data_IF_113667202294
#
_entry.id   IF_113667202294
#
_cell.length_a   1.000
_cell.length_b   1.000
_cell.length_c   1.000
_cell.angle_alpha   90.00
_cell.angle_beta   90.00
_cell.angle_gamma   90.00
#
_symmetry.space_group_name_H-M   'P 1'
#
loop_
_entity.id
_entity.type
_entity.pdbx_description
1 polymer ?
#
# COMPACT_ATOMS: atom_id res chain seq x y z
N UNK A 1 -11.92 30.07 1.41
CA UNK A 1 -10.59 29.53 0.50
C UNK A 1 -9.59 28.34 1.51
N UNK A 2 -9.90 27.90 2.78
CA UNK A 2 -8.88 26.53 2.74
C UNK A 2 -9.81 25.44 3.16
N UNK A 3 -11.24 25.51 3.30
CA UNK A 3 -12.08 24.52 3.03
C UNK A 3 -11.76 23.14 2.26
N UNK A 4 -10.52 23.39 1.22
CA UNK A 4 -10.04 22.37 -0.07
C UNK A 4 -8.74 22.16 0.24
N UNK A 5 -8.19 23.03 0.74
CA UNK A 5 -6.54 22.75 0.90
C UNK A 5 -6.31 22.00 1.87
N UNK A 6 -6.72 21.50 3.36
CA UNK A 6 -6.77 21.16 4.63
C UNK A 6 -7.23 19.96 4.29
N UNK A 7 -7.65 18.94 3.96
CA UNK A 7 -8.63 17.61 4.23
C UNK A 7 -7.75 16.64 2.95
N UNK A 8 -8.25 17.00 1.92
CA UNK A 8 -7.72 16.56 0.46
C UNK A 8 -6.22 16.77 0.61
N UNK A 9 -5.30 17.52 1.52
CA UNK A 9 -4.31 17.19 1.93
C UNK A 9 -3.83 16.13 2.74
N UNK A 10 -4.02 16.37 4.07
CA UNK A 10 -3.46 15.58 5.23
C UNK A 10 -3.77 13.86 5.08
N UNK A 11 -4.99 13.69 4.07
CA UNK A 11 -4.99 11.88 4.21
C UNK A 11 -4.64 11.52 3.03
N UNK A 12 -4.64 12.26 1.78
CA UNK A 12 -3.91 11.15 0.84
C UNK A 12 -2.22 11.17 0.59
N UNK A 13 -1.75 12.27 1.59
CA UNK A 13 -0.34 12.01 2.35
C UNK A 13 -0.25 11.10 2.85
N UNK A 14 -1.34 10.82 3.78
CA UNK A 14 -1.37 9.54 4.99
C UNK A 14 -1.11 8.41 4.20
N UNK A 15 -1.49 8.24 3.04
CA UNK A 15 -2.03 6.76 2.19
C UNK A 15 -0.99 6.55 1.49
N UNK A 16 -0.23 7.53 0.82
CA UNK A 16 0.80 7.27 0.19
C UNK A 16 2.18 7.42 0.77
N UNK A 17 2.27 7.24 2.06
CA UNK A 17 3.60 6.98 2.79
C UNK A 17 3.61 5.89 3.83
N UNK A 18 2.80 4.68 3.25
CA UNK A 18 3.66 3.36 3.65
C UNK A 18 3.97 2.34 2.68
N UNK A 19 5.39 3.04 1.96
CA UNK A 19 6.51 2.70 1.12
C UNK A 19 6.76 1.66 2.42
N UNK A 20 7.10 0.77 3.15
CA UNK A 20 7.38 -0.38 3.60
C UNK A 20 8.38 -1.69 2.71
N UNK A 21 9.93 -1.24 2.60
CA UNK A 21 10.39 -2.66 1.90
C UNK A 21 9.91 -3.32 2.17
N UNK A 22 9.55 -4.73 1.49
CA UNK A 22 9.46 -5.91 1.86
C UNK A 22 10.94 -6.40 1.60
N UNK A 23 11.63 -6.44 2.89
CA UNK A 23 13.00 -6.58 2.94
C UNK A 23 12.83 -7.91 4.45
N UNK A 24 13.15 -8.90 3.77
CA UNK A 24 12.72 -9.88 5.56
C UNK A 24 13.07 -11.38 4.86
N UNK A 25 13.98 -12.28 4.70
CA UNK A 25 14.06 -13.53 4.48
C UNK A 25 12.53 -14.38 5.24
N UNK A 26 11.60 -15.09 4.40
CA UNK A 26 10.81 -15.73 5.28
C UNK A 26 11.35 -16.78 6.54
N UNK A 27 11.27 -17.17 7.66
CA UNK A 27 11.46 -18.01 8.10
C UNK A 27 11.07 -19.61 8.24
N UNK A 28 11.54 -20.43 7.41
CA UNK A 28 10.22 -21.66 7.86
C UNK A 28 10.84 -22.50 6.62
N UNK A 29 11.25 -22.42 5.48
CA UNK A 29 11.34 -23.15 4.09
C UNK A 29 11.81 -24.76 4.27
N UNK A 30 11.04 -25.71 3.62
CA UNK A 30 11.52 -27.34 3.07
C UNK A 30 12.60 -26.53 2.10
N UNK A 31 12.87 -25.22 1.45
CA UNK A 31 13.81 -25.20 0.65
C UNK A 31 13.53 -23.40 0.69
N UNK A 32 15.66 -23.21 0.88
CA UNK A 32 15.35 -21.57 0.91
C UNK A 32 14.89 -20.46 0.08
N UNK A 33 14.38 -19.14 0.36
CA UNK A 33 14.44 -18.19 -0.80
C UNK A 33 16.14 -18.21 -1.28
N UNK A 34 15.86 -18.09 -3.01
CA UNK A 34 17.51 -17.91 -3.21
C UNK A 34 17.26 -16.53 -2.84
N UNK A 35 18.63 -15.64 -2.51
CA UNK A 35 19.11 -14.08 -2.74
C UNK A 35 18.29 -13.46 -3.86
N UNK A 36 18.41 -13.85 -4.96
CA UNK A 36 18.08 -13.34 -5.98
C UNK A 36 15.67 -13.22 -5.85
N UNK A 37 15.16 -14.33 -5.36
CA UNK A 37 13.63 -13.83 -4.43
C UNK A 37 13.37 -13.27 -3.86
N UNK A 38 14.32 -13.05 -3.05
CA UNK A 38 14.43 -12.03 -1.54
C UNK A 38 14.57 -10.29 -2.43
N UNK A 39 15.53 -10.21 -3.60
CA UNK A 39 15.69 -9.06 -4.28
C UNK A 39 14.81 -9.07 -4.61
N UNK A 40 14.18 -9.74 -5.76
CA UNK A 40 12.99 -9.39 -6.65
C UNK A 40 11.77 -9.09 -5.82
N UNK A 41 11.74 -9.78 -4.59
CA UNK A 41 10.59 -8.78 -3.81
C UNK A 41 10.62 -7.54 -3.23
N UNK A 42 12.31 -7.49 -2.51
CA UNK A 42 12.37 -6.48 -2.06
C UNK A 42 12.31 -5.00 -3.38
N UNK A 43 12.87 -5.19 -4.56
CA UNK A 43 12.61 -4.42 -5.99
C UNK A 43 11.16 -4.11 -6.48
N UNK A 44 10.16 -5.28 -6.28
CA UNK A 44 8.91 -4.88 -5.50
C UNK A 44 8.25 -3.94 -5.01
N UNK A 45 8.60 -3.93 -3.71
CA UNK A 45 8.01 -3.82 -2.60
C UNK A 45 8.93 -1.91 -2.66
N UNK A 46 10.50 -1.83 -2.99
CA UNK A 46 10.60 -0.73 -3.16
C UNK A 46 10.46 0.60 -4.57
N UNK A 47 9.94 -0.25 -5.31
CA UNK A 47 9.53 0.70 -7.17
C UNK A 47 8.06 0.67 -6.44
N UNK A 48 7.11 0.08 -5.85
CA UNK A 48 5.97 0.64 -5.21
C UNK A 48 5.76 1.67 -4.47
N UNK A 49 6.99 1.56 -3.35
CA UNK A 49 7.01 2.53 -2.21
C UNK A 49 7.53 3.50 -2.68
N UNK A 50 8.67 3.53 -3.84
CA UNK A 50 8.98 5.12 -3.88
C UNK A 50 8.24 5.39 -5.03
N UNK A 51 7.49 4.98 -5.98
CA UNK A 51 5.83 5.71 -6.77
C UNK A 51 5.00 6.09 -5.73
N UNK A 52 5.01 5.59 -4.89
CA UNK A 52 3.86 6.01 -3.80
C UNK A 52 4.55 7.31 -3.51
N UNK A 53 5.72 6.90 -2.69
CA UNK A 53 6.32 8.02 -2.08
C UNK A 53 6.11 9.42 -2.95
N UNK A 54 6.83 9.51 -4.01
CA UNK A 54 7.11 10.39 -5.05
C UNK A 54 5.44 10.85 -5.39
N UNK A 55 4.01 10.32 -5.51
CA UNK A 55 2.69 11.03 -5.56
C UNK A 55 2.59 11.90 -4.75
N UNK A 56 3.37 11.30 -3.17
CA UNK A 56 2.74 12.28 -2.16
C UNK A 56 3.88 13.20 -1.85
N UNK A 57 5.04 13.10 -2.66
CA UNK A 57 5.91 14.51 -2.45
C UNK A 57 5.30 15.59 -3.71
N UNK A 58 4.79 14.99 -4.49
CA UNK A 58 3.73 15.97 -5.45
C UNK A 58 2.33 16.10 -4.90
N UNK A 59 1.71 16.25 -3.86
CA UNK A 59 1.05 15.98 -2.96
C UNK A 59 1.52 17.26 -1.80
N UNK A 60 2.56 17.05 -1.13
CA UNK A 60 3.05 17.71 -0.19
C UNK A 60 3.47 19.40 -0.92
N UNK A 61 4.17 19.13 -2.14
CA UNK A 61 4.28 20.59 -2.73
C UNK A 61 2.66 21.46 -3.17
N UNK A 62 1.63 20.71 -2.98
CA UNK A 62 0.49 21.21 -3.65
C UNK A 62 -0.12 22.34 -2.36
N UNK A 63 0.19 21.82 -1.53
CA UNK A 63 0.27 22.98 0.03
C UNK A 63 1.29 23.56 0.47
N UNK A 64 2.25 23.47 0.68
CA UNK A 64 3.27 24.04 1.44
C UNK A 64 3.80 25.05 0.36
N UNK A 65 3.80 24.64 -0.95
CA UNK A 65 4.66 24.83 -2.12
C UNK A 65 6.22 25.06 -1.52
N UNK A 66 6.61 24.27 -1.26
CA UNK A 66 7.98 23.97 -0.71
C UNK A 66 8.66 23.51 -1.66
N UNK A 67 10.00 23.38 -2.31
CA UNK A 67 10.48 23.06 -3.20
C UNK A 67 11.36 22.03 -2.96
N UNK A 68 11.34 20.99 -1.74
CA UNK A 68 12.25 19.77 -1.42
C UNK A 68 11.42 19.21 -1.41
N UNK A 69 9.90 19.38 -1.64
CA UNK A 69 8.86 18.11 -1.90
C UNK A 69 8.88 18.03 -3.49
N UNK A 70 9.09 18.98 -4.87
CA UNK A 70 9.11 18.85 -5.90
C UNK A 70 10.21 17.95 -6.22
N UNK A 71 11.56 18.82 -5.66
CA UNK A 71 12.80 17.68 -5.94
C UNK A 71 12.54 16.52 -5.29
N UNK A 72 11.74 15.92 -4.53
CA UNK A 72 11.42 14.67 -3.29
C UNK A 72 10.30 13.98 -4.36
N UNK A 73 9.61 14.55 -5.25
CA UNK A 73 8.60 13.84 -6.07
C UNK A 73 9.77 13.24 -7.01
N UNK A 74 10.55 13.93 -8.17
CA UNK A 74 11.19 13.61 -9.25
C UNK A 74 12.61 12.86 -8.84
N UNK A 75 12.67 12.99 -7.59
CA UNK A 75 14.08 11.95 -6.58
C UNK A 75 13.18 10.25 -6.76
N UNK A 76 12.12 10.30 -6.29
CA UNK A 76 11.48 9.34 -5.90
C UNK A 76 10.45 8.85 -7.14
N UNK A 77 10.46 8.95 -7.74
CA UNK A 77 10.20 8.74 -9.52
C UNK A 77 11.59 7.89 -10.47
N UNK A 78 12.48 8.79 -10.12
CA UNK A 78 13.30 8.47 -10.75
C UNK A 78 14.06 7.05 -10.32
N UNK A 79 14.02 6.60 -8.51
CA UNK A 79 14.71 5.49 -8.24
C UNK A 79 13.22 4.73 -8.24
N UNK A 80 11.85 4.47 -8.60
CA UNK A 80 11.06 3.72 -8.80
C UNK A 80 11.14 3.42 -10.57
N UNK A 81 11.90 4.22 -11.02
CA UNK A 81 11.90 3.76 -12.74
C UNK A 81 13.55 2.46 -12.56
N UNK A 82 13.88 3.07 -11.86
CA UNK A 82 15.45 2.37 -11.45
C UNK A 82 15.32 0.96 -10.94
N UNK A 83 14.17 0.69 -10.09
CA UNK A 83 13.76 -0.30 -9.83
C UNK A 83 12.91 -1.30 -10.56
N UNK A 84 12.43 -0.65 -10.83
CA UNK A 84 11.59 -0.96 -12.50
C UNK A 84 12.29 -1.93 -13.24
N UNK A 85 13.74 -1.42 -13.64
CA UNK A 85 14.19 -1.68 -14.87
C UNK A 85 14.84 -2.62 -14.20
N UNK A 86 16.13 -2.67 -12.59
CA UNK A 86 16.42 -3.74 -12.34
C UNK A 86 15.26 -5.29 -11.97
N UNK A 87 14.00 -4.75 -11.69
CA UNK A 87 13.17 -5.90 -11.63
C UNK A 87 12.56 -6.83 -12.98
N UNK A 88 12.62 -5.73 -13.59
CA UNK A 88 12.58 -6.29 -15.59
C UNK A 88 13.52 -7.20 -15.83
N UNK A 89 15.12 -6.41 -15.67
CA UNK A 89 16.58 -7.47 -15.37
C UNK A 89 16.33 -8.83 -14.96
N UNK A 90 15.73 -8.84 -13.48
CA UNK A 90 16.24 -10.05 -12.33
C UNK A 90 15.05 -10.86 -12.60
N UNK A 91 13.78 -10.63 -13.46
CA UNK A 91 12.66 -11.27 -13.88
C UNK A 91 12.85 -12.50 -14.87
N UNK A 92 13.78 -12.52 -15.35
CA UNK A 92 14.33 -13.09 -17.01
C UNK A 92 13.21 -13.09 -18.29
N UNK A 93 12.11 -12.06 -17.88
CA UNK A 93 11.13 -11.82 -19.03
C UNK A 93 10.98 -12.49 -19.69
N UNK A 94 12.26 -12.38 -20.37
CA UNK A 94 12.51 -13.18 -22.30
C UNK A 94 12.12 -14.65 -22.19
N UNK A 95 12.40 -15.13 -21.11
CA UNK A 95 11.26 -16.91 -21.03
C UNK A 95 10.08 -17.27 -21.44
N UNK A 96 9.73 -17.76 -22.35
CA UNK A 96 8.28 -18.45 -22.44
C UNK A 96 7.27 -18.49 -21.48
N UNK A 97 8.17 -18.81 -20.48
CA UNK A 97 6.92 -20.00 -19.29
C UNK A 97 6.84 -17.66 -18.05
N UNK A 98 7.36 -17.03 -18.76
CA UNK A 98 6.93 -16.23 -17.83
C UNK A 98 6.19 -14.59 -18.23
N UNK A 99 5.96 -15.36 -19.78
CA UNK A 99 4.96 -13.93 -20.55
C UNK A 99 3.76 -13.60 -19.77
N UNK A 100 3.14 -14.07 -18.33
CA UNK A 100 1.89 -12.64 -17.58
C UNK A 100 2.87 -11.91 -16.92
N UNK A 101 3.50 -12.66 -16.72
CA UNK A 101 4.56 -12.05 -15.65
C UNK A 101 5.05 -10.37 -16.43
N UNK A 102 5.70 -10.58 -17.77
CA UNK A 102 5.65 -9.52 -18.24
C UNK A 102 4.88 -8.81 -18.68
N UNK A 103 3.83 -9.17 -19.14
CA UNK A 103 2.52 -8.38 -19.77
C UNK A 103 2.14 -7.42 -18.19
N UNK A 104 2.31 -8.12 -16.94
CA UNK A 104 2.13 -7.51 -15.76
C UNK A 104 2.93 -6.32 -15.68
N UNK A 105 4.17 -6.41 -15.57
CA UNK A 105 5.21 -5.94 -15.54
C UNK A 105 4.87 -4.52 -16.38
N UNK A 106 4.59 -4.46 -17.99
CA UNK A 106 4.54 -3.51 -19.16
C UNK A 106 3.54 -2.84 -19.12
N UNK A 107 2.22 -3.51 -18.32
CA UNK A 107 1.48 -2.47 -17.59
C UNK A 107 1.52 -1.81 -16.32
N UNK A 108 2.55 -2.42 -15.27
CA UNK A 108 3.07 -1.80 -14.08
C UNK A 108 3.70 -0.46 -14.68
N UNK A 109 4.57 -0.26 -15.49
CA UNK A 109 5.51 0.60 -16.17
C UNK A 109 4.74 1.85 -16.88
N UNK A 110 3.52 1.09 -17.71
CA UNK A 110 2.83 2.01 -18.21
C UNK A 110 1.67 2.99 -17.34
N UNK A 111 1.24 2.06 -16.54
CA UNK A 111 0.72 3.03 -15.83
C UNK A 111 1.49 3.64 -14.59
N UNK A 112 2.66 3.65 -13.87
CA UNK A 112 3.58 4.55 -13.52
C UNK A 112 3.67 5.82 -14.39
N UNK A 113 3.85 5.41 -15.24
CA UNK A 113 4.24 6.76 -16.22
C UNK A 113 3.10 7.55 -16.51
N UNK A 114 1.76 7.23 -16.69
CA UNK A 114 0.69 7.70 -16.58
C UNK A 114 -0.01 8.64 -15.01
N UNK A 115 0.60 7.80 -13.96
CA UNK A 115 0.98 8.57 -12.43
C UNK A 115 1.44 9.78 -12.39
N UNK A 116 3.15 9.51 -13.09
CA UNK A 116 3.72 10.27 -13.07
C UNK A 116 3.32 11.41 -13.95
N UNK A 117 3.08 11.53 -15.45
CA UNK A 117 2.48 12.57 -16.26
C UNK A 117 1.40 12.75 -15.47
N UNK A 118 0.51 12.81 -14.59
CA UNK A 118 -0.46 13.08 -13.81
C UNK A 118 -0.16 13.70 -13.05
N UNK A 119 1.08 13.85 -12.00
CA UNK A 119 1.31 14.43 -10.78
C UNK A 119 2.02 15.67 -11.65
N UNK A 120 3.26 15.69 -12.63
CA UNK A 120 3.93 16.55 -13.56
C UNK A 120 2.50 17.70 -13.95
N UNK A 121 1.42 17.47 -14.85
CA UNK A 121 0.42 18.41 -15.29
C UNK A 121 -0.23 19.01 -13.81
N UNK A 122 0.07 18.26 -13.11
CA UNK A 122 -1.17 18.87 -11.94
C UNK A 122 0.39 19.96 -11.24
N UNK A 123 1.66 19.88 -11.34
CA UNK A 123 2.44 20.50 -10.21
C UNK A 123 2.60 21.78 -11.38
N UNK A 124 2.81 21.30 -12.97
CA UNK A 124 2.78 22.59 -13.96
C UNK A 124 1.39 23.14 -13.70
N UNK A 125 0.40 23.06 -13.47
CA UNK A 125 -1.00 23.89 -13.34
C UNK A 125 -0.91 24.72 -12.53
N UNK A 126 -0.16 24.39 -11.16
CA UNK A 126 0.26 25.60 -9.74
C UNK A 126 1.03 26.22 -10.02
N UNK A 127 1.92 26.09 -11.21
CA UNK A 127 2.96 27.46 -11.64
C UNK A 127 2.31 28.38 -12.64
N UNK A 128 1.14 28.19 -12.74
CA UNK A 128 0.26 29.21 -14.09
C UNK A 128 -1.06 29.86 -13.12
N UNK A 129 -0.65 31.28 -13.91
CA UNK A 129 -1.73 32.21 -13.22
C UNK A 129 -3.25 31.83 -12.79
N UNK A 130 -3.31 30.65 -13.53
CA UNK A 130 -5.22 30.92 -14.11
C UNK A 130 -5.19 29.32 -13.55
N UNK A 131 -5.29 29.21 -11.68
CA UNK A 131 -5.70 27.54 -11.22
C UNK A 131 -6.93 27.52 -11.82
N UNK A 132 -7.55 27.79 -12.68
CA UNK A 132 -9.10 27.41 -12.87
C UNK A 132 -9.29 26.18 -13.09
N UNK A 133 -8.58 24.92 -13.23
CA UNK A 133 -8.41 23.59 -13.65
C UNK A 133 -8.21 22.73 -12.28
N UNK A 134 -7.57 23.02 -11.62
CA UNK A 134 -6.82 22.41 -10.11
C UNK A 134 -7.82 21.51 -9.48
N UNK A 135 -8.81 21.59 -9.54
CA UNK A 135 -9.76 20.42 -9.21
C UNK A 135 -9.84 18.94 -10.14
N UNK A 136 -10.15 19.68 -11.45
CA UNK A 136 -10.10 18.44 -12.28
C UNK A 136 -8.89 17.79 -12.47
N UNK A 137 -7.44 18.51 -12.57
CA UNK A 137 -6.08 17.89 -12.13
C UNK A 137 -6.61 16.78 -10.91
N UNK A 138 -6.58 17.13 -9.98
CA UNK A 138 -6.76 16.83 -8.99
C UNK A 138 -7.65 14.79 -9.38
N UNK A 139 -8.85 15.16 -9.78
CA UNK A 139 -9.91 14.16 -10.05
C UNK A 139 -9.01 12.98 -11.27
N UNK A 140 -8.10 13.65 -12.22
CA UNK A 140 -7.75 12.96 -12.99
C UNK A 140 -6.42 12.16 -13.01
N UNK A 141 -5.45 12.98 -11.77
CA UNK A 141 -4.52 12.42 -11.28
C UNK A 141 -4.73 11.25 -10.18
N UNK A 142 -5.91 11.35 -9.45
CA UNK A 142 -6.53 10.39 -8.80
C UNK A 142 -7.17 9.30 -9.22
N UNK A 143 -7.80 9.02 -10.07
CA UNK A 143 -8.03 7.92 -11.13
C UNK A 143 -6.65 7.77 -11.67
N UNK A 144 -5.69 8.04 -12.00
CA UNK A 144 -4.68 7.38 -12.17
C UNK A 144 -3.46 6.74 -11.42
N UNK A 145 -3.39 7.52 -10.45
CA UNK A 145 -3.16 7.01 -9.25
C UNK A 145 -4.04 5.36 -8.85
N UNK A 146 -5.62 5.30 -8.96
CA UNK A 146 -6.00 4.25 -8.66
C UNK A 146 -5.73 3.11 -9.67
N UNK A 147 -5.36 3.68 -10.91
CA UNK A 147 -5.53 2.59 -11.95
C UNK A 147 -3.69 2.17 -11.57
N UNK A 148 -2.95 2.73 -11.09
CA UNK A 148 -1.78 2.65 -11.18
C UNK A 148 -1.60 1.23 -9.68
N UNK A 149 -2.33 1.67 -8.38
CA UNK A 149 -2.05 0.78 -7.57
C UNK A 149 -3.05 -0.57 -7.55
N UNK A 150 -4.14 -0.29 -8.91
CA UNK A 150 -4.78 -1.70 -9.18
C UNK A 150 -3.73 -2.29 -9.99
N UNK A 151 -3.33 -2.22 -11.00
CA UNK A 151 -2.17 -2.06 -11.85
C UNK A 151 -1.01 -3.06 -11.11
N UNK A 152 -0.64 -2.22 -9.87
CA UNK A 152 0.69 -3.26 -9.26
C UNK A 152 0.36 -4.19 -8.48
N UNK A 153 -1.14 -4.33 -7.99
CA UNK A 153 -1.70 -5.41 -6.81
C UNK A 153 -1.74 -6.95 -7.77
N UNK A 154 -1.96 -6.32 -9.16
CA UNK A 154 -2.30 -7.16 -10.59
C UNK A 154 -0.89 -7.96 -10.74
N UNK A 155 0.50 -7.24 -10.69
CA UNK A 155 1.39 -7.92 -10.70
C UNK A 155 2.37 -8.33 -9.36
N UNK A 156 2.05 -8.27 -8.31
CA UNK A 156 1.83 -8.54 -7.28
C UNK A 156 1.71 -9.84 -7.36
N UNK A 157 0.26 -10.12 -7.27
CA UNK A 157 -0.51 -11.48 -7.40
C UNK A 157 0.25 -12.32 -8.21
N UNK A 158 0.46 -11.89 -9.59
CA UNK A 158 1.44 -12.69 -10.64
C UNK A 158 2.37 -13.09 -10.30
N UNK A 159 3.12 -12.49 -9.64
CA UNK A 159 4.58 -12.80 -9.24
C UNK A 159 4.52 -13.83 -7.88
N UNK A 160 3.73 -13.50 -7.16
CA UNK A 160 3.68 -14.90 -5.89
C UNK A 160 2.93 -15.89 -6.40
N UNK A 161 1.79 -15.52 -7.50
CA UNK A 161 1.58 -17.25 -8.03
C UNK A 161 2.49 -17.62 -8.92
N UNK A 162 3.62 -17.06 -9.39
CA UNK A 162 4.20 -17.63 -9.91
C UNK A 162 6.16 -18.22 -9.41
N UNK A 163 5.66 -17.51 -8.50
CA UNK A 163 6.72 -18.08 -6.98
C UNK A 163 6.09 -19.65 -6.32
N UNK A 164 4.84 -19.30 -6.00
CA UNK A 164 4.01 -20.74 -5.32
C UNK A 164 4.62 -21.66 -6.66
N UNK A 165 3.94 -21.92 -7.74
CA UNK A 165 3.64 -22.49 -8.83
C UNK A 165 4.94 -22.94 -9.02
N UNK A 166 6.45 -22.31 -9.15
CA UNK A 166 7.73 -22.70 -9.53
C UNK A 166 8.40 -23.83 -8.06
N UNK A 167 8.07 -23.41 -6.66
CA UNK A 167 8.31 -23.82 -5.51
C UNK A 167 6.91 -25.11 -4.97
N UNK A 168 6.02 -25.25 -5.40
CA UNK A 168 4.83 -26.22 -5.57
C UNK A 168 4.12 -25.37 -4.39
N UNK A 169 2.81 -25.55 -4.59
CA UNK A 169 1.94 -25.29 -3.73
C UNK A 169 1.81 -25.27 -2.23
N UNK A 170 2.21 -26.09 -1.56
CA UNK A 170 2.79 -26.09 -0.21
C UNK A 170 3.69 -25.52 0.62
N UNK A 171 4.12 -24.05 -0.30
CA UNK A 171 5.04 -23.35 -0.34
C UNK A 171 4.29 -22.35 1.16
N UNK A 172 4.04 -22.87 2.51
CA UNK A 172 3.01 -22.26 3.66
C UNK A 172 4.04 -20.94 3.75
N UNK A 173 5.33 -20.69 4.02
CA UNK A 173 6.53 -19.39 4.08
C UNK A 173 5.98 -18.64 3.08
N UNK A 174 5.56 -18.50 1.40
CA UNK A 174 5.66 -17.76 0.37
C UNK A 174 4.22 -17.41 0.47
N UNK A 175 3.01 -18.13 0.85
CA UNK A 175 1.20 -18.09 1.46
C UNK A 175 1.64 -16.87 2.55
N UNK A 176 2.25 -17.13 3.52
CA UNK A 176 2.39 -16.46 4.92
C UNK A 176 3.63 -14.66 4.18
N UNK A 177 3.66 -15.51 3.45
CA UNK A 177 4.77 -13.22 3.29
C UNK A 177 3.71 -12.95 2.21
N UNK A 178 2.62 -13.89 1.10
CA UNK A 178 1.89 -13.21 0.23
C UNK A 178 0.69 -12.31 1.69
N UNK A 179 0.55 -13.03 2.63
CA UNK A 179 -0.80 -12.40 3.06
C UNK A 179 -0.04 -11.69 3.95
N UNK A 180 1.01 -11.16 4.55
CA UNK A 180 1.51 -9.88 4.92
C UNK A 180 1.29 -8.73 3.98
N UNK A 181 2.02 -9.01 2.79
CA UNK A 181 1.78 -7.96 1.76
C UNK A 181 0.50 -7.65 1.61
N UNK A 182 -0.62 -8.67 1.54
CA UNK A 182 -1.58 -8.57 0.93
C UNK A 182 -2.19 -7.63 2.51
N UNK A 183 -2.16 -8.00 3.43
CA UNK A 183 -2.62 -7.20 5.05
C UNK A 183 -2.53 -5.49 5.05
N UNK A 184 -1.26 -5.12 4.21
CA UNK A 184 -0.63 -3.86 4.27
C UNK A 184 -2.04 -3.70 3.00
N UNK A 185 -1.78 -4.16 1.77
CA UNK A 185 -2.55 -3.57 0.59
C UNK A 185 -4.03 -3.51 1.20
N UNK A 186 -4.86 -4.20 2.00
CA UNK A 186 -5.89 -4.07 2.33
C UNK A 186 -6.18 -2.63 3.72
N UNK A 187 -5.43 -2.71 4.39
CA UNK A 187 -5.08 -1.67 5.17
C UNK A 187 -4.79 -0.08 4.97
N UNK A 188 -4.34 -0.19 3.38
CA UNK A 188 -4.07 1.12 2.93
C UNK A 188 -5.47 1.76 2.21
N UNK A 189 -5.99 0.20 1.30
CA UNK A 189 -7.21 0.47 0.46
C UNK A 189 -8.47 0.95 1.26
N UNK A 190 -8.44 0.25 2.48
CA UNK A 190 -10.17 -0.07 3.67
C UNK A 190 -9.71 1.49 4.06
N UNK A 191 -8.52 2.26 4.65
CA UNK A 191 -8.61 3.63 5.06
C UNK A 191 -8.67 4.68 3.97
N UNK A 192 -8.15 4.36 2.48
CA UNK A 192 -8.39 5.21 1.25
C UNK A 192 -10.28 5.51 0.79
N UNK A 193 -11.12 4.21 1.16
CA UNK A 193 -12.17 3.81 0.72
C UNK A 193 -12.84 4.64 1.72
N UNK A 194 -12.53 4.73 3.39
CA UNK A 194 -13.51 5.37 4.11
C UNK A 194 -12.99 7.25 4.42
N UNK A 195 -12.06 7.32 3.54
CA UNK A 195 -12.18 8.72 3.57
C UNK A 195 -12.53 9.37 2.12
N UNK A 196 -12.64 8.84 1.32
CA UNK A 196 -13.49 8.66 0.02
C UNK A 196 -15.11 8.89 0.00
N UNK A 197 -15.57 7.74 1.04
CA UNK A 197 -16.80 7.76 1.41
C UNK A 197 -17.28 9.30 2.12
N UNK A 198 -16.44 9.59 3.05
CA UNK A 198 -16.87 10.79 4.19
C UNK A 198 -16.89 12.15 3.15
N UNK A 199 -15.87 12.52 1.95
CA UNK A 199 -16.06 13.39 1.28
C UNK A 199 -16.74 13.31 0.51
N UNK A 200 -17.49 11.90 -0.14
CA UNK A 200 -17.96 12.05 -1.54
C UNK A 200 -19.30 11.80 -1.28
N UNK A 201 -19.47 10.84 0.00
CA UNK A 201 -21.36 10.51 0.20
C UNK A 201 -21.42 9.19 -1.01
N UNK A 202 -20.44 9.03 -1.35
CA UNK A 202 -20.62 7.27 -2.76
C UNK A 202 -21.17 6.32 -1.52
N UNK A 203 -22.12 5.67 -1.70
CA UNK A 203 -22.57 4.33 -1.33
C UNK A 203 -21.63 3.16 -1.82
N UNK A 204 -21.69 3.13 -3.07
CA UNK A 204 -20.95 2.07 -3.20
C UNK A 204 -19.28 2.33 -3.14
N UNK A 205 -18.80 3.40 -2.14
CA UNK A 205 -17.21 2.96 -1.28
C UNK A 205 -17.75 2.18 0.36
N UNK A 206 -18.72 2.26 0.45
CA UNK A 206 -18.81 1.51 1.65
C UNK A 206 -18.69 -0.26 1.67
N UNK A 207 -19.68 -0.83 0.46
CA UNK A 207 -19.49 -1.76 0.21
C UNK A 207 -17.72 -2.25 -0.26
N UNK A 208 -17.28 -1.42 -0.55
CA UNK A 208 -15.82 -1.77 -1.05
C UNK A 208 -15.00 -1.96 0.16
N UNK A 209 -15.33 -0.64 0.99
CA UNK A 209 -15.15 -0.59 2.41
C UNK A 209 -15.12 -2.36 3.25
N UNK A 210 -16.20 -2.80 3.17
CA UNK A 210 -16.48 -3.65 3.97
C UNK A 210 -15.66 -5.17 3.37
N UNK A 211 -15.81 -5.30 2.43
CA UNK A 211 -15.49 -6.39 1.19
C UNK A 211 -13.52 -6.15 1.59
N UNK A 212 -12.60 -4.86 1.77
CA UNK A 212 -11.41 -4.64 1.78
C UNK A 212 -11.25 -5.14 3.82
N UNK A 213 -11.74 -4.72 4.09
CA UNK A 213 -12.09 -5.35 6.04
C UNK A 213 -12.15 -7.06 5.84
N UNK A 214 -13.20 -7.44 4.79
CA UNK A 214 -13.20 -8.84 4.65
C UNK A 214 -11.75 -9.71 3.81
N UNK A 215 -11.41 -8.74 3.25
CA UNK A 215 -10.23 -9.08 2.47
C UNK A 215 -9.30 -9.21 3.43
N UNK A 216 -9.28 -8.38 4.39
CA UNK A 216 -8.38 -8.52 5.36
C UNK A 216 -8.27 -9.73 6.47
N UNK A 217 -9.30 -9.81 6.54
CA UNK A 217 -9.58 -11.02 7.83
C UNK A 217 -9.19 -12.32 7.21
N UNK A 218 -9.60 -12.26 5.73
CA UNK A 218 -8.97 -13.50 4.94
C UNK A 218 -7.81 -13.38 5.03
N UNK A 219 -6.88 -12.59 5.03
CA UNK A 219 -5.26 -12.59 4.87
C UNK A 219 -4.92 -12.95 6.65
N UNK A 220 -5.68 -12.34 7.28
CA UNK A 220 -5.31 -12.69 8.96
C UNK A 220 -5.57 -14.78 8.81
N UNK A 221 -6.45 -15.01 9.00
CA UNK A 221 -6.21 -16.13 8.17
C UNK A 221 -5.24 -17.45 8.05
N UNK A 222 -5.20 -16.99 6.18
CA UNK A 222 -4.11 -17.76 5.64
C UNK A 222 -3.12 -17.51 6.43
N UNK A 223 -2.23 -16.62 7.26
CA UNK A 223 -0.76 -15.96 7.58
C UNK A 223 -1.05 -16.99 8.44
N UNK A 224 -2.26 -17.30 9.76
CA UNK A 224 -2.08 -18.07 10.60
C UNK A 224 -2.18 -19.60 10.04
N UNK A 225 -3.02 -20.20 9.52
CA UNK A 225 -2.73 -20.96 8.80
C UNK A 225 -1.47 -21.89 8.10
N UNK A 226 -0.72 -20.95 7.42
CA UNK A 226 0.32 -21.15 7.01
C UNK A 226 1.65 -20.80 8.19
N UNK A 227 1.54 -19.78 9.04
CA UNK A 227 2.97 -19.68 9.94
C UNK A 227 2.89 -20.04 11.40
N UNK A 228 3.55 -21.22 12.08
CA UNK A 228 3.03 -21.54 13.09
C UNK A 228 3.88 -20.10 14.06
N UNK A 229 3.12 -19.85 14.80
CA UNK A 229 2.88 -18.81 16.25
C UNK A 229 3.36 -19.26 17.48
N UNK A 230 3.52 -20.79 17.58
CA UNK A 230 3.40 -21.04 18.94
C UNK A 230 4.74 -21.39 19.29
N UNK A 231 5.86 -21.72 18.79
CA UNK A 231 7.39 -21.36 19.03
C UNK A 231 8.01 -19.91 20.05
N UNK A 232 8.51 -19.94 21.04
CA UNK A 232 8.99 -18.74 21.66
C UNK A 232 9.25 -17.38 20.87
N UNK A 233 10.30 -17.66 20.39
CA UNK A 233 10.49 -16.79 19.05
C UNK A 233 9.21 -16.10 18.27
N UNK A 234 8.49 -17.02 18.22
CA UNK A 234 7.24 -16.40 17.38
C UNK A 234 6.22 -15.65 18.19
N UNK A 235 6.28 -15.45 19.36
CA UNK A 235 5.75 -14.80 19.93
C UNK A 235 5.37 -13.70 19.96
N UNK A 236 6.59 -12.87 19.32
CA UNK A 236 5.79 -11.69 19.63
C UNK A 236 5.55 -11.03 18.05
N UNK A 237 5.35 -12.02 16.88
CA UNK A 237 5.12 -11.77 15.61
C UNK A 237 3.41 -12.19 15.99
N UNK A 238 3.09 -13.00 16.71
CA UNK A 238 1.86 -13.73 17.24
C UNK A 238 1.17 -12.27 17.81
N UNK A 239 1.80 -11.49 18.71
CA UNK A 239 1.54 -10.85 19.95
C UNK A 239 1.30 -9.12 18.57
N UNK A 240 1.62 -9.26 17.69
CA UNK A 240 1.57 -8.25 16.69
C UNK A 240 0.75 -7.96 15.86
N UNK A 241 0.16 -9.91 15.24
CA UNK A 241 -0.62 -9.54 14.60
C UNK A 241 -2.32 -9.35 15.22
N UNK A 242 -2.24 -10.42 16.29
CA UNK A 242 -3.20 -9.51 17.75
C UNK A 242 -3.53 -8.22 17.46
N UNK A 243 -2.83 -7.34 18.11
CA UNK A 243 -2.69 -5.74 17.97
C UNK A 243 -2.85 -5.11 16.60
N UNK A 244 -2.50 -6.02 15.65
CA UNK A 244 -3.14 -5.70 14.43
C UNK A 244 -4.39 -5.26 14.12
N UNK A 245 -5.32 -6.46 14.42
CA UNK A 245 -6.41 -7.60 14.24
C UNK A 245 -7.37 -6.20 14.89
N UNK A 246 -6.84 -6.17 16.04
CA UNK A 246 -7.39 -5.03 17.58
C UNK A 246 -7.66 -3.26 16.63
N UNK A 247 -6.00 -3.01 16.17
CA UNK A 247 -6.57 -1.55 15.55
C UNK A 247 -6.95 -1.42 14.12
N UNK A 248 -7.40 -2.68 13.68
CA UNK A 248 -8.24 -2.92 12.76
C UNK A 248 -10.02 -2.70 13.15
N UNK A 249 -10.13 -3.64 13.72
CA UNK A 249 -11.48 -3.67 14.81
C UNK A 249 -12.08 -2.19 14.87
N UNK A 250 -10.94 -1.50 15.89
CA UNK A 250 -11.39 -0.33 16.33
C UNK A 250 -11.43 1.03 15.23
N UNK A 251 -10.55 0.88 14.60
CA UNK A 251 -10.69 1.69 13.34
C UNK A 251 -11.89 1.72 12.24
N UNK A 252 -12.59 0.43 12.24
CA UNK A 252 -13.44 0.18 11.06
C UNK A 252 -14.67 0.59 11.92
N UNK A 253 -14.88 0.42 13.27
CA UNK A 253 -16.04 0.42 14.07
C UNK A 253 -15.85 2.04 14.25
N UNK A 254 -15.07 2.90 14.09
CA UNK A 254 -15.19 4.31 13.95
C UNK A 254 -15.55 4.93 12.63
N UNK A 255 -15.02 4.33 11.90
CA UNK A 255 -15.19 4.75 10.30
C UNK A 255 -17.24 4.52 10.41
N UNK A 256 -17.18 3.42 10.62
CA UNK A 256 -18.37 2.94 10.42
C UNK A 256 -20.02 3.82 11.23
N UNK A 257 -19.34 4.47 12.47
CA UNK A 257 -20.12 5.27 13.21
C UNK A 257 -19.96 6.83 12.13
N UNK A 258 -18.89 7.08 11.26
CA UNK A 258 -18.68 8.02 10.95
C UNK A 258 -19.57 8.25 9.07
N UNK A 259 -19.90 6.95 9.00
CA UNK A 259 -20.47 6.46 7.77
C UNK A 259 -22.29 6.95 8.00
N UNK A 260 -22.43 5.88 8.91
CA UNK A 260 -23.82 6.22 9.65
C UNK A 260 -24.44 8.14 10.12
N UNK A 261 -23.53 9.12 10.66
CA UNK A 261 -23.37 10.13 10.62
C UNK A 261 -23.74 10.74 9.86
N UNK A 262 -22.51 10.67 8.90
CA UNK A 262 -22.47 11.21 7.43
C UNK A 262 -23.89 10.90 6.45
N UNK A 263 -24.14 9.84 6.28
CA UNK A 263 -25.63 9.31 5.87
C UNK A 263 -26.78 9.82 6.52
N UNK A 264 -26.59 10.02 7.37
CA UNK A 264 -27.72 11.00 8.24
C UNK A 264 -27.81 12.55 7.74
N UNK A 265 -26.75 13.26 7.37
CA UNK A 265 -26.80 14.28 7.55
C UNK A 265 -26.61 15.09 8.59
N UNK A 266 -25.96 14.11 9.67
CA UNK A 266 -25.20 14.96 10.97
C UNK A 266 -24.13 15.46 10.77
N UNK A 267 -24.08 16.52 11.61
CA UNK A 267 -22.64 16.92 11.56
C UNK A 267 -21.73 16.18 12.28
N UNK A 268 -20.84 16.38 11.60
CA UNK A 268 -19.55 15.16 11.73
C UNK A 268 -18.99 16.14 13.39
N UNK A 269 -18.69 15.70 14.66
CA UNK A 269 -18.30 16.15 15.49
C UNK A 269 -16.50 16.09 15.37
N UNK A 270 -15.93 17.33 15.58
CA UNK A 270 -14.75 17.44 15.24
C UNK A 270 -14.08 16.66 16.08
N UNK A 271 -13.91 16.40 17.36
CA UNK A 271 -13.70 15.54 18.43
C UNK A 271 -13.60 13.64 17.49
N UNK A 272 -14.71 13.70 16.96
CA UNK A 272 -14.56 12.13 16.38
C UNK A 272 -13.59 12.05 15.32
N UNK A 273 -13.41 13.51 14.42
CA UNK A 273 -11.97 12.99 13.09
C UNK A 273 -10.75 13.34 14.17
N UNK A 274 -10.97 13.76 14.83
CA UNK A 274 -9.41 13.90 16.04
C UNK A 274 -8.92 12.55 16.71
N UNK A 275 -10.20 11.50 17.07
CA UNK A 275 -10.41 10.09 17.33
C UNK A 275 -9.95 9.06 16.45
N UNK A 276 -10.44 9.50 15.10
CA UNK A 276 -10.53 8.73 13.63
C UNK A 276 -8.78 9.03 13.21
N UNK A 277 -8.31 9.92 13.06
CA UNK A 277 -6.89 10.49 13.18
C UNK A 277 -5.93 9.54 14.04
N UNK A 278 -6.26 9.58 15.41
CA UNK A 278 -5.74 8.86 16.18
C UNK A 278 -5.70 7.01 16.00
N UNK A 279 -6.76 6.70 15.74
CA UNK A 279 -7.10 5.52 15.11
C UNK A 279 -6.09 4.95 13.88
N UNK A 280 -6.43 6.00 12.83
CA UNK A 280 -5.43 5.37 11.58
C UNK A 280 -4.36 5.55 11.86
N UNK A 281 -3.86 6.70 12.65
CA UNK A 281 -1.99 6.06 13.09
C UNK A 281 -1.68 4.83 13.57
N UNK A 282 -2.52 4.61 14.53
CA UNK A 282 -2.63 3.63 15.44
C UNK A 282 -2.40 2.00 14.59
N UNK A 283 -3.08 2.27 13.98
CA UNK A 283 -3.66 0.86 12.53
C UNK A 283 -2.66 1.38 11.66
N UNK A 284 -1.88 1.89 11.40
CA UNK A 284 -1.00 2.24 10.85
C UNK A 284 0.68 1.62 11.16
N UNK A 285 0.51 2.09 12.48
CA UNK A 285 1.87 1.79 13.61
C UNK A 285 1.97 0.39 13.65
N UNK A 286 0.62 -0.64 13.70
CA UNK A 286 0.48 -1.78 14.01
C UNK A 286 0.76 -2.44 12.60
N UNK A 287 0.07 -2.32 11.31
CA UNK A 287 0.77 -2.97 10.06
C UNK A 287 2.04 -2.90 10.43
N UNK A 288 2.83 -1.35 10.27
CA UNK A 288 4.39 -1.28 10.40
C UNK A 288 4.95 -2.38 11.34
N UNK A 289 4.35 -2.54 12.56
CA UNK A 289 5.45 -3.72 13.56
C UNK A 289 5.20 -4.76 13.47
N UNK A 290 3.98 -4.82 12.49
CA UNK A 290 3.54 -6.25 12.40
C UNK A 290 4.48 -6.67 10.88
N UNK A 291 4.86 -5.92 9.91
CA UNK A 291 5.48 -6.14 8.54
C UNK A 291 6.62 -6.44 9.30
N UNK A 292 7.40 -5.44 10.32
CA UNK A 292 9.06 -5.29 10.67
C UNK A 292 9.06 -6.92 11.61
N UNK A 293 8.44 -7.20 12.21
CA UNK A 293 8.29 -8.47 13.09
C UNK A 293 8.25 -9.98 12.23
N UNK A 294 6.83 -9.51 11.21
CA UNK A 294 7.21 -10.86 10.44
C UNK A 294 8.54 -10.95 9.41
N UNK A 295 9.12 -10.11 9.27
CA UNK A 295 10.31 -10.06 7.95
C UNK A 295 11.92 -9.67 9.12
N UNK A 296 11.73 -9.87 10.12
CA UNK A 296 12.84 -10.03 11.20
C UNK A 296 13.40 -11.55 11.30
N UNK A 297 14.75 -11.74 10.78
CA UNK A 297 15.65 -13.16 11.04
C UNK A 297 15.17 -13.75 12.47
N UNK A 298 14.58 -15.24 12.70
CA UNK A 298 14.47 -15.96 13.69
C UNK A 298 16.53 -15.40 14.31
N UNK A 299 16.64 -15.03 15.36
CA UNK A 299 18.55 -15.16 15.75
C UNK A 299 18.72 -16.43 15.29
N UNK A 300 19.35 -16.95 14.52
CA UNK A 300 20.25 -18.34 14.88
C UNK A 300 20.90 -18.39 15.56
N UNK A 301 20.29 -19.16 16.82
CA UNK A 301 20.55 -19.99 18.18
C UNK A 301 21.32 -20.93 17.36
N UNK A 302 22.43 -21.01 16.37
CA UNK A 302 23.38 -22.06 16.34
C UNK A 302 24.31 -22.41 18.15
N UNK A 303 24.32 -23.82 17.98
CA UNK A 303 24.53 -24.58 19.26
C UNK A 303 25.89 -24.59 19.65
#
# INVERSE_FOLDING_TARGET
>A
MTTKIALYAVIILTFIAMALPVTGQIPGRNTPLTDDDAQIMQLVGDSYGNTMGGIGEAYRYLLTKDPEHEAGFSSRMNQADKNLLELKNYLLLERPNNRDLHQAMETVISAKALAQTGAQSLLASLNTPKTNNLPQEIVIFSARVDHFNYTFDALERALFNCLILTYGTDNRDLKAAEAVARLQWDSVESMALAHKFLLTGDRMTTVQFDNKLTDFDSQVAIFRSNRDLTPPDQKTVAAALDILVQKKARFADKIQVLFKAKEMNQGIDPSMLTLLKTDINAFISAVRGFVDLSCKKAATTDP
#
